data_IF_664975331279
#
_entry.id   IF_664975331279
#
_cell.length_a   1.000
_cell.length_b   1.000
_cell.length_c   1.000
_cell.angle_alpha   90.00
_cell.angle_beta   90.00
_cell.angle_gamma   90.00
#
_symmetry.space_group_name_H-M   'P 1'
#
loop_
_entity.id
_entity.type
_entity.pdbx_description
1 polymer ?
#
# COMPACT_ATOMS: atom_id res chain seq x y z
N UNK A 1 -7.23 55.66 -13.82
CA UNK A 1 -7.17 54.62 -12.64
C UNK A 1 -7.51 53.26 -13.28
N UNK A 2 -6.25 52.91 -14.02
CA UNK A 2 -6.26 51.37 -14.77
C UNK A 2 -6.65 50.15 -13.85
N UNK A 3 -7.76 49.53 -14.08
CA UNK A 3 -7.97 48.51 -13.24
C UNK A 3 -7.72 47.35 -13.07
N UNK A 4 -6.68 47.49 -11.89
CA UNK A 4 -6.08 46.22 -11.55
C UNK A 4 -6.51 45.07 -11.52
N UNK A 5 -8.37 44.80 -11.84
CA UNK A 5 -8.98 43.83 -11.64
C UNK A 5 -9.01 43.33 -13.22
N UNK A 6 -8.76 43.83 -13.85
CA UNK A 6 -8.56 43.01 -15.44
C UNK A 6 -7.17 41.84 -15.37
N UNK A 7 -6.38 42.25 -14.82
CA UNK A 7 -4.85 41.19 -15.10
C UNK A 7 -5.81 39.67 -13.79
N UNK A 8 -6.11 40.35 -13.06
CA UNK A 8 -6.56 39.56 -11.83
C UNK A 8 -8.24 38.56 -12.15
N UNK A 9 -9.09 39.27 -13.07
CA UNK A 9 -10.33 38.36 -13.64
C UNK A 9 -9.41 37.29 -15.01
N UNK A 10 -8.00 37.69 -15.44
CA UNK A 10 -7.81 37.07 -16.30
C UNK A 10 -7.23 36.11 -15.73
N UNK A 11 -6.27 35.62 -14.79
CA UNK A 11 -5.85 34.69 -13.79
C UNK A 11 -6.73 34.09 -13.63
N UNK A 12 -8.04 34.46 -12.56
CA UNK A 12 -8.94 33.62 -12.09
C UNK A 12 -9.28 32.32 -13.21
N UNK A 13 -9.49 33.17 -14.51
CA UNK A 13 -10.32 32.25 -15.83
C UNK A 13 -9.44 31.51 -16.24
N UNK A 14 -8.10 31.48 -16.14
CA UNK A 14 -6.98 30.44 -16.30
C UNK A 14 -6.87 29.60 -15.25
N UNK A 15 -7.13 29.93 -13.93
CA UNK A 15 -6.69 29.03 -12.71
C UNK A 15 -7.85 27.95 -12.83
N UNK A 16 -9.34 28.34 -12.70
CA UNK A 16 -10.48 28.14 -12.35
C UNK A 16 -10.56 26.72 -12.97
N UNK A 17 -10.72 26.32 -14.30
CA UNK A 17 -10.17 25.19 -15.37
C UNK A 17 -9.10 24.21 -15.22
N UNK A 18 -7.80 25.49 -14.80
CA UNK A 18 -6.51 23.93 -14.63
C UNK A 18 -6.49 23.60 -13.42
N UNK A 19 -7.30 24.03 -12.41
CA UNK A 19 -7.03 24.22 -11.06
C UNK A 19 -7.59 22.14 -10.87
N UNK A 20 -8.76 21.95 -11.08
CA UNK A 20 -9.71 20.39 -11.22
C UNK A 20 -8.90 19.68 -11.91
N UNK A 21 -8.33 19.36 -13.12
CA UNK A 21 -7.17 19.24 -13.84
C UNK A 21 -5.89 18.87 -12.86
N UNK A 22 -5.29 19.61 -12.39
CA UNK A 22 -4.10 19.47 -11.52
C UNK A 22 -4.25 18.56 -10.20
N UNK A 23 -5.46 18.86 -9.30
CA UNK A 23 -5.85 18.38 -8.40
C UNK A 23 -6.53 16.84 -9.06
N UNK A 24 -6.83 16.30 -10.45
CA UNK A 24 -6.96 15.30 -10.50
C UNK A 24 -5.64 14.43 -10.36
N UNK A 25 -5.21 14.57 -11.43
CA UNK A 25 -3.63 14.14 -11.56
C UNK A 25 -2.42 14.23 -10.26
N UNK A 26 -2.99 15.06 -9.13
CA UNK A 26 -2.37 14.68 -7.75
C UNK A 26 -2.89 13.73 -6.98
N UNK A 27 -4.57 13.26 -7.24
CA UNK A 27 -5.32 12.57 -6.53
C UNK A 27 -4.85 11.19 -6.84
N UNK A 28 -4.68 10.86 -8.44
CA UNK A 28 -4.27 9.57 -9.43
C UNK A 28 -2.59 9.32 -8.54
N UNK A 29 -2.12 10.47 -8.67
CA UNK A 29 -0.58 10.44 -8.52
C UNK A 29 -0.45 9.68 -6.76
N UNK A 30 -1.50 9.97 -5.56
CA UNK A 30 -1.90 9.37 -4.55
C UNK A 30 -2.34 8.24 -4.54
N UNK A 31 -3.34 7.96 -5.25
CA UNK A 31 -3.91 6.56 -5.81
C UNK A 31 -3.21 5.34 -6.02
N UNK A 32 -1.72 5.60 -6.38
CA UNK A 32 -0.66 5.02 -6.49
C UNK A 32 -0.75 4.14 -5.22
N UNK A 33 -1.18 3.02 -5.39
CA UNK A 33 -1.15 1.91 -4.18
C UNK A 33 0.47 1.68 -3.62
N UNK A 34 1.05 2.52 -2.98
CA UNK A 34 2.18 2.42 -2.13
C UNK A 34 2.59 1.00 -1.59
N UNK A 35 3.71 0.89 -1.61
CA UNK A 35 3.94 -0.92 -0.64
C UNK A 35 3.31 -0.39 0.66
N UNK A 36 2.40 -1.16 1.15
CA UNK A 36 1.55 -0.76 2.23
C UNK A 36 1.79 -1.85 3.32
N UNK A 37 2.04 -1.75 4.25
CA UNK A 37 2.50 -2.97 5.47
C UNK A 37 1.29 -3.84 5.67
N UNK A 38 0.31 -3.05 5.55
CA UNK A 38 -1.25 -3.39 5.63
C UNK A 38 -1.74 -4.29 4.95
N UNK A 39 -1.58 -3.67 3.58
CA UNK A 39 -1.64 -4.68 2.31
C UNK A 39 -0.74 -5.88 1.86
N UNK A 40 0.34 -6.26 2.62
CA UNK A 40 0.80 -6.95 2.47
C UNK A 40 0.63 -8.20 3.65
N UNK A 41 0.34 -7.21 4.67
CA UNK A 41 -0.49 -8.70 6.12
C UNK A 41 -1.46 -9.20 5.47
N UNK A 42 -2.29 -8.33 4.70
CA UNK A 42 -3.47 -9.26 4.27
C UNK A 42 -2.89 -10.25 2.69
N UNK A 43 -2.35 -9.54 2.63
CA UNK A 43 -2.04 -10.80 1.08
C UNK A 43 -1.20 -12.34 2.07
N UNK A 44 -0.12 -12.19 3.02
CA UNK A 44 0.52 -13.47 3.63
C UNK A 44 -0.89 -13.66 4.61
N UNK A 45 -1.49 -13.25 4.87
CA UNK A 45 -2.83 -13.82 5.98
C UNK A 45 -4.09 -14.47 4.93
N UNK A 46 -3.77 -13.89 3.82
CA UNK A 46 -4.99 -14.96 2.93
C UNK A 46 -4.51 -15.35 1.91
N UNK A 47 -2.69 -15.87 1.82
CA UNK A 47 -2.09 -17.03 1.49
C UNK A 47 -2.09 -17.95 2.91
N UNK A 48 -2.04 -17.89 3.78
CA UNK A 48 -1.98 -19.09 5.03
C UNK A 48 -3.27 -19.09 4.86
N UNK A 49 -4.46 -18.84 4.69
CA UNK A 49 -5.35 -19.66 4.44
C UNK A 49 -5.62 -20.35 3.46
N UNK A 50 -5.22 -20.36 2.48
CA UNK A 50 -4.97 -21.04 1.04
C UNK A 50 -4.14 -22.22 1.19
N UNK A 51 -3.66 -22.46 2.06
CA UNK A 51 -3.26 -23.87 2.59
C UNK A 51 -3.55 -25.05 3.27
N UNK A 52 -3.96 -25.83 2.82
CA UNK A 52 -4.55 -26.93 3.19
C UNK A 52 -3.41 -27.58 4.62
N UNK A 53 -2.62 -27.43 4.88
CA UNK A 53 -1.96 -27.71 6.38
C UNK A 53 -0.97 -26.74 6.03
N UNK A 54 -1.29 -25.62 7.26
CA UNK A 54 0.06 -24.01 7.35
C UNK A 54 1.24 -24.99 8.10
N UNK A 55 2.47 -24.74 7.77
CA UNK A 55 3.31 -25.22 8.68
C UNK A 55 3.48 -24.67 10.24
N UNK A 56 3.70 -25.20 11.30
CA UNK A 56 3.82 -24.94 12.55
C UNK A 56 4.46 -23.00 12.58
N UNK A 57 5.62 -22.85 11.96
CA UNK A 57 6.26 -21.70 11.57
C UNK A 57 5.49 -20.72 11.35
N UNK A 58 3.87 -20.43 10.56
CA UNK A 58 2.89 -19.82 10.44
C UNK A 58 2.30 -19.43 11.54
N UNK A 59 2.23 -20.48 12.79
CA UNK A 59 1.41 -19.99 14.10
C UNK A 59 1.89 -18.13 14.67
N UNK A 60 2.54 -18.18 14.40
CA UNK A 60 3.00 -16.30 14.76
C UNK A 60 2.53 -15.49 14.10
N UNK A 61 1.68 -16.30 12.68
CA UNK A 61 1.11 -14.99 11.59
C UNK A 61 -0.07 -14.57 11.59
N UNK A 62 -0.38 -13.49 12.65
CA UNK A 62 -2.05 -13.16 13.10
C UNK A 62 -2.04 -11.62 13.08
N UNK A 63 -3.26 -11.85 13.09
CA UNK A 63 -3.61 -9.69 12.30
C UNK A 63 -3.90 -8.88 13.87
N UNK A 64 -2.50 -8.30 14.07
CA UNK A 64 -2.05 -6.96 15.17
C UNK A 64 -2.24 -5.84 14.04
N UNK A 65 -3.19 -5.43 14.18
CA UNK A 65 -4.20 -4.48 13.65
C UNK A 65 -3.96 -2.88 14.10
N UNK A 66 -2.94 -2.99 15.16
CA UNK A 66 -2.54 -2.07 15.78
C UNK A 66 -1.41 -1.30 16.75
N UNK A 67 -0.16 -2.48 15.96
CA UNK A 67 1.79 -2.10 16.76
C UNK A 67 2.32 -2.14 15.28
N UNK A 68 3.18 -1.54 15.03
CA UNK A 68 4.15 -1.32 14.32
C UNK A 68 5.46 -2.11 14.40
N UNK A 69 4.71 -3.21 15.14
CA UNK A 69 6.11 -4.67 14.80
C UNK A 69 4.95 -5.75 14.39
N UNK A 70 3.62 -5.76 13.68
CA UNK A 70 3.13 -6.54 13.95
C UNK A 70 3.20 -7.38 12.94
N UNK A 71 3.94 -7.23 11.47
CA UNK A 71 4.38 -8.21 10.36
C UNK A 71 5.72 -9.12 10.07
N UNK A 72 6.42 -7.74 10.92
CA UNK A 72 8.15 -8.49 11.03
C UNK A 72 8.61 -9.00 11.66
N UNK A 73 7.34 -9.22 12.83
CA UNK A 73 7.87 -9.82 13.78
C UNK A 73 7.64 -11.55 13.76
N UNK A 74 6.90 -11.80 11.87
CA UNK A 74 6.57 -13.17 12.26
C UNK A 74 7.77 -13.74 11.61
N UNK A 75 7.56 -15.07 12.34
CA UNK A 75 8.55 -16.26 11.95
C UNK A 75 8.85 -16.57 10.21
N UNK A 76 9.94 -16.12 9.81
CA UNK A 76 9.93 -16.60 8.45
C UNK A 76 9.70 -15.22 7.48
N UNK A 77 9.07 -14.45 8.19
CA UNK A 77 9.03 -12.87 7.26
C UNK A 77 10.10 -11.75 7.91
N UNK A 78 10.85 -11.20 6.33
CA UNK A 78 12.28 -10.49 6.81
C UNK A 78 11.20 -9.28 6.41
N UNK A 79 11.57 -8.07 6.95
CA UNK A 79 11.32 -6.50 6.83
C UNK A 79 12.94 -6.12 6.48
N UNK A 80 12.53 -5.33 5.26
CA UNK A 80 13.48 -4.18 5.40
C UNK A 80 12.79 -2.97 4.62
N UNK A 81 13.76 -1.34 5.08
CA UNK A 81 13.06 -0.74 4.31
C UNK A 81 13.72 -0.49 3.13
N UNK A 82 12.58 0.09 2.10
CA UNK A 82 13.21 0.16 0.51
C UNK A 82 12.75 1.33 0.19
N UNK A 83 13.82 1.67 -0.58
CA UNK A 83 13.72 2.84 -1.14
C UNK A 83 12.18 3.04 -2.27
N UNK A 84 11.51 3.80 -2.09
CA UNK A 84 10.02 4.04 -3.02
C UNK A 84 9.63 5.49 -3.43
N UNK A 85 10.86 6.23 -4.42
CA UNK A 85 10.71 7.51 -5.06
C UNK A 85 11.14 8.21 -3.81
N UNK A 86 10.92 8.95 -3.09
CA UNK A 86 10.87 10.11 -1.77
C UNK A 86 11.28 9.10 -0.96
N UNK A 87 10.49 8.07 -0.62
CA UNK A 87 9.97 7.59 0.71
C UNK A 87 10.70 6.33 0.91
N UNK A 88 11.15 5.82 2.19
CA UNK A 88 11.93 4.67 2.31
C UNK A 88 10.74 3.78 3.58
N UNK A 89 9.52 3.04 2.91
CA UNK A 89 8.82 2.12 3.73
C UNK A 89 9.63 1.10 4.15
N UNK A 90 9.22 0.73 5.35
CA UNK A 90 9.48 -0.54 5.88
C UNK A 90 8.54 -1.88 4.74
N UNK A 91 9.02 -2.78 4.51
CA UNK A 91 8.57 -3.40 3.17
C UNK A 91 8.84 -5.18 3.42
N UNK A 92 7.82 -5.99 2.91
CA UNK A 92 8.31 -7.20 3.43
C UNK A 92 9.29 -7.84 1.77
N UNK A 93 10.53 -8.37 2.74
CA UNK A 93 11.55 -8.55 1.00
C UNK A 93 12.13 -9.89 1.27
N UNK A 94 11.64 -10.72 1.95
CA UNK A 94 11.85 -11.89 2.10
C UNK A 94 10.78 -12.97 3.06
N UNK A 95 10.64 -14.08 2.64
CA UNK A 95 9.78 -15.12 3.19
C UNK A 95 10.47 -16.66 3.09
N UNK A 96 10.94 -17.10 4.50
CA UNK A 96 12.03 -18.28 4.55
C UNK A 96 10.85 -18.92 5.64
N UNK A 97 10.65 -20.22 4.86
CA UNK A 97 10.14 -21.32 5.87
C UNK A 97 10.23 -22.38 5.19
N UNK A 98 11.67 -22.85 5.76
CA UNK A 98 12.75 -23.96 5.80
C UNK A 98 11.56 -25.03 6.25
N UNK A 99 11.47 -26.55 5.16
CA UNK A 99 10.97 -27.37 5.45
C UNK A 99 9.64 -27.59 6.10
N UNK A 100 8.85 -26.67 5.55
CA UNK A 100 7.48 -26.12 5.79
C UNK A 100 6.38 -26.84 5.03
N UNK A 101 6.93 -27.85 4.27
CA UNK A 101 6.61 -28.48 3.13
C UNK A 101 5.24 -27.73 2.55
N UNK A 102 5.27 -26.52 2.17
CA UNK A 102 3.99 -25.63 1.51
C UNK A 102 3.60 -26.47 0.12
N UNK A 103 2.94 -26.69 0.14
CA UNK A 103 2.09 -27.16 -1.39
C UNK A 103 0.60 -25.92 -1.65
N UNK A 104 1.25 -25.09 -2.92
CA UNK A 104 0.26 -24.62 -2.50
C UNK A 104 -0.01 -23.35 -4.04
N UNK A 105 -0.91 -22.88 -4.12
CA UNK A 105 -0.48 -21.47 -5.18
C UNK A 105 -0.47 -20.20 -4.67
N UNK A 106 0.58 -19.02 -5.10
CA UNK A 106 0.75 -17.83 -5.10
C UNK A 106 -0.53 -17.15 -5.70
N UNK A 107 -1.73 -16.78 -5.50
CA UNK A 107 -2.02 -16.04 -6.15
C UNK A 107 -2.41 -14.74 -5.81
N UNK A 108 -2.65 -13.85 -7.11
CA UNK A 108 -3.07 -12.34 -6.98
C UNK A 108 -3.43 -11.84 -5.99
N UNK A 109 -2.80 -10.96 -5.25
CA UNK A 109 -3.51 -10.20 -3.92
C UNK A 109 -3.78 -8.88 -4.79
N UNK A 110 -5.06 -8.28 -5.38
CA UNK A 110 -5.70 -7.22 -5.41
C UNK A 110 -5.95 -6.63 -4.31
N UNK A 111 -5.87 -4.99 -4.29
CA UNK A 111 -6.41 -4.78 -2.79
C UNK A 111 -7.35 -4.35 -3.05
N UNK A 112 -8.83 -4.61 -2.24
CA UNK A 112 -9.81 -4.53 -2.54
C UNK A 112 -9.87 -3.19 -1.81
N UNK A 113 -9.72 -2.34 -2.61
CA UNK A 113 -10.35 -0.63 -2.65
C UNK A 113 -11.94 -1.11 -2.15
N UNK A 114 -12.33 -0.76 -1.27
CA UNK A 114 -13.25 -0.49 -0.68
C UNK A 114 -13.96 0.97 -0.99
N UNK A 115 -14.17 0.92 -2.44
CA UNK A 115 -15.53 1.82 -2.60
C UNK A 115 -16.13 2.84 -0.94
N UNK A 116 -16.21 3.34 -0.52
CA UNK A 116 -17.02 4.30 0.05
C UNK A 116 -17.57 5.93 -0.77
N UNK A 117 -18.83 5.50 -0.38
CA UNK A 117 -19.26 6.50 -1.66
C UNK A 117 -18.84 8.23 -1.22
#
# INVERSE_FOLDING_TARGET
MRSASTPLLCLCLLVLPSCPLLLQRAHAAARHGGISLMSQQKALLHWKSTLANPAAEMSSWRDTSSSSGGLCNWTGIMCTAVRHGRSMPWAVTSISLPDAGIHGKLGIWRSQEHSRP
#
